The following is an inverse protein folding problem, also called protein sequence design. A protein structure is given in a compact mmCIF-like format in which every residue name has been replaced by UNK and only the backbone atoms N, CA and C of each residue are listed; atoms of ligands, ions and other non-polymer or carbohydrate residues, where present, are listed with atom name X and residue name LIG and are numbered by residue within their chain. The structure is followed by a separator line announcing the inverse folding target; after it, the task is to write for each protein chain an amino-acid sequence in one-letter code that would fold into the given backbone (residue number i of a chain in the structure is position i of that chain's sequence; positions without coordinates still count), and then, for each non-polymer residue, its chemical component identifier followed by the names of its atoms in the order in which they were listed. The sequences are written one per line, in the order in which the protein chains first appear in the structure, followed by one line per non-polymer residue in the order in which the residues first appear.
data_IF_461342766634
#
_entry.id   IF_461342766634
#
_cell.length_a   1.000
_cell.length_b   1.000
_cell.length_c   1.000
_cell.angle_alpha   90.00
_cell.angle_beta   90.00
_cell.angle_gamma   90.00
#
_symmetry.space_group_name_H-M   'P 1'
#
loop_
_entity.id
_entity.type
_entity.pdbx_description
1 polymer ?
#
# COMPACT_ATOMS: atom_id res chain seq x y z
N UNK A 1 21.74 -10.75 3.77
CA UNK A 1 19.96 -10.35 3.57
C UNK A 1 19.50 -8.96 3.68
N UNK A 2 20.25 -7.94 3.33
CA UNK A 2 19.59 -6.41 3.80
C UNK A 2 18.53 -6.23 2.57
N UNK A 3 18.27 -6.71 1.52
CA UNK A 3 16.95 -6.09 0.50
C UNK A 3 15.96 -7.01 0.51
N UNK A 4 15.86 -7.74 1.20
CA UNK A 4 14.71 -8.77 1.35
C UNK A 4 13.25 -8.54 2.24
N UNK A 5 14.02 -7.30 3.25
CA UNK A 5 12.84 -6.56 4.06
C UNK A 5 12.22 -5.20 3.06
N UNK A 6 12.57 -4.82 2.53
CA UNK A 6 12.01 -3.86 2.05
C UNK A 6 11.41 -4.20 0.87
N UNK A 7 11.55 -5.30 0.54
CA UNK A 7 10.73 -6.44 -0.84
C UNK A 7 9.48 -6.58 0.03
N UNK A 8 9.83 -7.61 1.37
CA UNK A 8 8.75 -8.04 2.03
C UNK A 8 7.63 -7.39 2.63
N UNK A 9 8.02 -6.07 3.26
CA UNK A 9 7.09 -4.94 3.84
C UNK A 9 6.40 -4.53 2.05
N UNK A 10 7.05 -4.40 1.08
CA UNK A 10 5.83 -4.02 -0.24
C UNK A 10 4.97 -4.95 -0.07
N UNK A 11 5.34 -6.10 -0.21
CA UNK A 11 4.36 -7.25 -0.80
C UNK A 11 3.31 -6.93 0.72
N UNK A 12 3.51 -7.48 2.12
CA UNK A 12 2.98 -7.04 2.80
C UNK A 12 1.84 -5.92 2.74
N UNK A 13 2.48 -4.88 2.75
CA UNK A 13 1.59 -3.49 2.50
C UNK A 13 0.52 -3.82 1.04
N UNK A 14 0.88 -4.08 -0.27
CA UNK A 14 0.08 -4.11 -1.22
C UNK A 14 -0.99 -5.54 -1.15
N UNK A 15 -0.62 -6.56 -0.06
CA UNK A 15 -1.84 -6.90 0.34
C UNK A 15 -2.52 -6.71 1.41
N UNK A 16 -2.70 -6.22 2.03
CA UNK A 16 -3.37 -4.96 3.01
C UNK A 16 -4.24 -4.54 2.36
N UNK A 17 -3.80 -3.46 1.37
CA UNK A 17 -4.14 -2.65 0.14
C UNK A 17 -5.44 -3.58 -0.52
N UNK A 18 -4.84 -4.93 -1.30
CA UNK A 18 -5.78 -5.59 -1.67
C UNK A 18 -7.12 -5.92 -0.44
N UNK A 19 -7.11 -6.49 0.57
CA UNK A 19 -7.80 -6.41 1.35
C UNK A 19 -8.83 -5.26 1.80
N UNK A 20 -8.13 -3.85 1.61
CA UNK A 20 -9.35 -2.93 2.13
C UNK A 20 -10.40 -2.90 0.57
N UNK A 21 -9.53 -2.98 -0.32
CA UNK A 21 -9.91 -2.66 -1.88
C UNK A 21 -11.26 -3.67 -1.59
N UNK A 22 -11.09 -5.07 -1.65
CA UNK A 22 -11.99 -6.22 -1.43
C UNK A 22 -13.13 -5.70 0.20
N UNK A 23 -13.23 -4.61 0.95
CA UNK A 23 -13.51 -4.56 2.15
C UNK A 23 -14.23 -2.84 1.45
N UNK A 24 -13.98 -2.69 0.35
CA UNK A 24 -14.26 -1.07 0.05
C UNK A 24 -16.15 -0.62 -0.09
N UNK A 25 -16.88 -1.40 -0.03
CA UNK A 25 -18.38 -1.25 0.26
C UNK A 25 -18.74 -1.00 1.37
N UNK A 26 -18.18 -1.28 2.19
CA UNK A 26 -18.08 -0.93 3.98
C UNK A 26 -17.42 0.05 4.49
N UNK A 27 -16.12 0.23 4.13
CA UNK A 27 -15.14 1.13 4.82
C UNK A 27 -15.05 2.74 3.46
N UNK A 28 -15.15 3.88 4.29
CA UNK A 28 -15.11 5.00 3.62
C UNK A 28 -13.53 5.32 2.86
N UNK A 29 -13.06 6.19 2.09
CA UNK A 29 -12.09 6.70 1.73
C UNK A 29 -11.38 7.02 3.05
N UNK A 30 -11.80 7.69 3.80
CA UNK A 30 -10.89 8.00 5.03
C UNK A 30 -10.25 6.83 5.78
N UNK A 31 -11.44 6.06 6.72
CA UNK A 31 -10.91 4.78 7.07
C UNK A 31 -9.76 3.92 6.34
N UNK A 32 -10.18 3.52 4.95
CA UNK A 32 -8.75 2.88 3.92
C UNK A 32 -7.69 3.51 4.50
N UNK A 33 -7.83 5.01 4.07
CA UNK A 33 -6.51 5.30 4.71
C UNK A 33 -5.66 5.27 5.81
N UNK A 34 -6.36 5.54 6.59
CA UNK A 34 -6.00 5.66 7.87
C UNK A 34 -5.37 4.53 8.23
N UNK A 35 -6.17 3.30 7.96
CA UNK A 35 -5.67 1.70 8.42
C UNK A 35 -3.99 1.36 7.74
N UNK A 36 -4.37 2.43 6.00
CA UNK A 36 -3.21 1.44 5.45
C UNK A 36 -2.51 2.50 6.12
N UNK A 37 -2.33 4.08 6.65
CA UNK A 37 -1.01 4.58 7.26
C UNK A 37 -0.77 3.96 8.58
N UNK A 38 -1.89 3.12 9.28
CA UNK A 38 -1.56 2.71 10.36
C UNK A 38 -0.65 1.04 10.06
N UNK A 39 -1.43 0.70 8.92
CA UNK A 39 -0.30 -0.53 8.52
C UNK A 39 1.11 0.18 8.35
N UNK A 40 1.10 1.18 7.30
CA UNK A 40 2.45 1.24 6.94
C UNK A 40 3.41 1.92 7.96
N UNK A 41 2.94 2.30 9.47
CA UNK A 41 3.65 2.68 10.81
C UNK A 41 4.19 1.08 10.71
N UNK A 42 3.12 0.46 11.06
CA UNK A 42 3.44 -1.25 11.33
C UNK A 42 4.43 -1.67 11.05
N UNK A 43 4.56 -1.71 9.45
CA UNK A 43 5.65 -2.00 8.12
C UNK A 43 6.85 -1.10 8.52
N UNK A 44 7.02 -0.11 9.31
CA UNK A 44 8.22 0.89 8.81
C UNK A 44 8.51 1.25 7.95
N UNK A 45 7.38 1.63 6.39
CA UNK A 45 7.12 2.14 5.50
C UNK A 45 7.22 3.63 5.51
N UNK A 46 7.91 4.59 4.87
CA UNK A 46 7.69 5.94 5.22
C UNK A 46 6.56 6.45 4.37
N UNK A 47 5.65 5.91 4.38
CA UNK A 47 4.21 6.52 3.97
C UNK A 47 3.36 7.22 5.27
N UNK A 48 2.46 8.66 4.72
CA UNK A 48 1.43 8.71 5.93
C UNK A 48 0.20 8.95 4.80
N UNK A 49 -0.77 8.86 5.36
CA UNK A 49 -2.59 9.16 4.68
C UNK A 49 -2.08 9.97 3.51
N UNK A 50 -1.58 10.50 4.05
CA UNK A 50 -1.89 11.98 2.61
C UNK A 50 -0.73 11.30 0.88
N UNK A 51 0.02 10.04 1.20
CA UNK A 51 0.54 9.63 0.68
C UNK A 51 -0.08 8.21 -0.18
N UNK A 52 -1.62 8.09 0.54
CA UNK A 52 -2.30 7.27 0.15
C UNK A 52 -3.49 7.90 -0.44
N UNK A 53 -3.42 7.38 -1.88
CA UNK A 53 -4.99 7.68 -3.18
C UNK A 53 -5.64 6.31 -3.13
N UNK A 54 -7.36 6.97 -2.75
CA UNK A 54 -8.40 6.12 -2.84
C UNK A 54 -8.76 6.58 -3.96
N UNK A 55 -9.28 5.70 -5.17
CA UNK A 55 -10.07 6.70 -5.77
C UNK A 55 -11.54 5.50 -6.60
N UNK A 56 -12.37 6.24 -6.28
CA UNK A 56 -14.05 5.05 -6.82
C UNK A 56 -14.37 5.53 -8.07
N UNK A 57 -14.12 4.32 -8.56
CA UNK A 57 -14.94 4.43 -10.23
C UNK A 57 -16.14 3.37 -9.78
N UNK A 58 -16.56 3.89 -11.28
CA UNK A 58 -18.29 3.04 -11.28
C UNK A 58 -18.20 1.48 -10.82
N UNK A 59 -17.34 1.11 -11.38
CA UNK A 59 -16.98 -0.35 -11.41
C UNK A 59 -16.10 -0.73 -10.45
N UNK A 60 -15.18 -0.10 -9.81
CA UNK A 60 -13.68 -0.25 -9.73
C UNK A 60 -13.39 0.31 -8.81
N UNK A 61 -12.52 0.53 -7.21
CA UNK A 61 -12.26 0.63 -6.43
C UNK A 61 -10.58 0.83 -6.88
N UNK A 62 -9.99 1.91 -6.93
CA UNK A 62 -8.16 2.00 -7.04
C UNK A 62 -7.69 2.43 -5.89
N UNK A 63 -6.76 1.59 -5.27
CA UNK A 63 -6.08 2.57 -4.16
C UNK A 63 -4.53 2.69 -4.92
N UNK A 64 -3.75 3.40 -4.45
CA UNK A 64 -2.45 3.37 -4.89
C UNK A 64 -1.17 4.30 -3.82
N UNK A 65 -0.42 4.10 -3.61
CA UNK A 65 0.84 4.72 -2.62
C UNK A 65 2.08 5.08 -3.70
N UNK A 66 2.93 5.58 -3.34
CA UNK A 66 4.82 5.52 -3.34
C UNK A 66 5.43 6.09 -2.20
N UNK A 67 6.33 5.28 -2.35
CA UNK A 67 7.82 5.79 -1.20
C UNK A 67 8.81 5.44 -1.94
N UNK A 68 9.91 5.72 -1.32
CA UNK A 68 11.35 5.72 -2.16
C UNK A 68 12.26 5.09 -0.75
N UNK A 69 12.80 4.42 -0.76
CA UNK A 69 13.55 3.83 0.92
C UNK A 69 15.22 3.59 0.20
N UNK A 70 16.10 4.51 1.08
CA UNK A 70 17.49 4.31 0.82
C UNK A 70 17.68 3.08 1.71
N UNK A 71 18.60 2.28 0.92
CA UNK A 71 19.50 0.66 1.50
C UNK A 71 20.68 1.37 0.99
N UNK A 72 21.38 1.39 2.53
CA UNK A 72 22.99 1.69 2.63
C UNK A 72 23.44 0.58 2.64
N UNK A 73 24.38 -0.14 1.50
CA UNK A 73 25.11 -1.28 1.49
C UNK A 73 26.96 -0.68 2.26
N UNK A 74 27.99 -1.88 2.43
CA UNK A 74 28.68 -1.40 2.89
C UNK A 74 30.31 -0.36 2.13
N UNK A 75 29.71 -0.56 0.89
CA UNK A 75 30.22 0.46 -0.16
C UNK A 75 29.55 1.48 -1.23
N UNK A 76 28.48 1.56 -0.87
CA UNK A 76 27.17 2.30 -1.85
C UNK A 76 25.93 2.55 -1.28
N UNK A 77 25.35 3.27 -1.42
CA UNK A 77 23.74 3.66 -1.24
C UNK A 77 23.06 3.72 -2.38
N UNK A 78 21.64 3.13 -2.46
CA UNK A 78 21.00 2.99 -3.55
C UNK A 78 19.20 3.30 -2.97
N UNK A 79 18.50 3.93 -3.71
CA UNK A 79 17.12 4.10 -3.42
C UNK A 79 16.65 3.36 -4.28
N UNK A 80 15.11 2.80 -3.30
CA UNK A 80 14.57 2.13 -3.77
C UNK A 80 13.22 2.58 -3.96
N UNK A 81 12.51 2.59 -5.41
CA UNK A 81 11.54 3.47 -4.99
C UNK A 81 10.09 2.00 -5.61
N UNK A 82 9.07 2.41 -4.56
CA UNK A 82 7.63 1.64 -4.90
C UNK A 82 6.73 2.47 -5.05
N UNK A 83 5.35 1.90 -5.66
CA UNK A 83 4.52 2.64 -6.37
C UNK A 83 3.30 0.98 -6.59
N UNK A 84 3.02 0.27 -5.22
CA UNK A 84 2.04 -0.22 -5.22
C UNK A 84 0.80 0.27 -5.88
N UNK A 85 0.10 -0.92 -6.76
CA UNK A 85 -1.62 -0.34 -7.36
C UNK A 85 -2.21 -1.43 -7.13
N UNK A 86 -3.46 -1.33 -6.32
CA UNK A 86 -4.35 -2.21 -6.37
C UNK A 86 -5.80 -1.75 -7.12
N UNK A 87 -6.37 -2.54 -7.52
CA UNK A 87 -7.17 -2.19 -8.35
C UNK A 87 -8.62 -3.50 -7.64
N UNK A 88 -9.86 -3.35 -7.33
CA UNK A 88 -10.80 -4.27 -6.77
C UNK A 88 -12.40 -3.46 -7.47
N UNK A 89 -12.77 -4.83 -8.26
CA UNK A 89 -14.20 -4.33 -8.57
C UNK A 89 -15.20 -4.25 -7.57
N UNK A 90 -16.23 -3.29 -7.43
CA UNK A 90 -17.67 -2.60 -6.40
C UNK A 90 -18.30 -3.87 -6.99
N UNK A 91 -18.60 -4.68 -5.82
CA UNK A 91 -19.67 -5.60 -5.80
C UNK A 91 -19.30 -7.21 -6.62
N UNK A 92 -17.86 -7.12 -6.17
CA UNK A 92 -17.87 -8.75 -6.48
C UNK A 92 -17.71 -9.44 -5.40
N UNK A 93 -18.22 -10.65 -5.40
CA UNK A 93 -18.00 -11.73 -4.35
C UNK A 93 -16.73 -12.04 -3.74
N UNK A 94 -16.02 -11.88 -2.70
CA UNK A 94 -15.10 -12.60 -2.01
C UNK A 94 -14.62 -13.83 -2.64
N UNK A 95 -13.54 -14.15 -3.10
CA UNK A 95 -13.13 -15.67 -3.69
C UNK A 95 -12.97 -16.92 -2.52
#
# INVERSE_FOLDING_TARGET
MKFAVPYSQYWRFKDAMAGQADAAEVYSDAEISQFLAGTAIRLEIPLRENDIRVRRGRDAIEISAAWSREVVLPRYARTLRFNPVVRAPVGGPPP
#
